data_IF_018950515592
#
_entry.id   IF_018950515592
#
_cell.length_a   1.000
_cell.length_b   1.000
_cell.length_c   1.000
_cell.angle_alpha   90.00
_cell.angle_beta   90.00
_cell.angle_gamma   90.00
#
_symmetry.space_group_name_H-M   'P 1'
#
loop_
_entity.id
_entity.type
_entity.pdbx_description
1 polymer ?
#
# COMPACT_ATOMS: atom_id res chain seq x y z
N UNK A 1 -58.99 -64.76 4.91
CA UNK A 1 -58.16 -63.29 5.21
C UNK A 1 -59.26 -62.36 5.23
N UNK A 2 -59.81 -61.54 6.12
CA UNK A 2 -61.06 -61.13 6.38
C UNK A 2 -61.28 -59.76 5.46
N UNK A 3 -62.58 -59.44 5.13
CA UNK A 3 -62.55 -58.30 4.45
C UNK A 3 -62.16 -56.81 5.62
N UNK A 4 -62.20 -56.85 6.80
CA UNK A 4 -61.45 -55.98 7.77
C UNK A 4 -60.38 -55.75 7.81
N UNK A 5 -59.09 -57.22 7.29
CA UNK A 5 -57.80 -56.97 7.09
C UNK A 5 -57.65 -55.98 5.76
N UNK A 6 -58.11 -56.22 5.09
CA UNK A 6 -57.90 -55.41 3.69
C UNK A 6 -58.22 -54.04 3.80
N UNK A 7 -59.51 -53.49 4.38
CA UNK A 7 -59.70 -52.04 4.79
C UNK A 7 -58.94 -51.08 5.42
N UNK A 8 -58.26 -52.05 6.31
CA UNK A 8 -57.19 -52.01 7.44
C UNK A 8 -55.53 -51.51 6.85
N UNK A 9 -55.69 -52.11 5.62
CA UNK A 9 -54.60 -52.10 5.33
C UNK A 9 -54.45 -51.19 4.18
N UNK A 10 -55.53 -50.65 3.24
CA UNK A 10 -56.13 -49.40 2.20
C UNK A 10 -56.20 -48.20 3.34
N UNK A 11 -56.58 -48.43 4.54
CA UNK A 11 -56.16 -46.85 5.41
C UNK A 11 -54.98 -46.90 5.61
N UNK A 12 -53.97 -48.08 6.09
CA UNK A 12 -52.87 -47.13 6.35
C UNK A 12 -51.85 -47.23 5.36
N UNK A 13 -52.45 -47.40 4.49
CA UNK A 13 -51.92 -47.25 2.95
C UNK A 13 -51.95 -45.59 2.40
N UNK A 14 -52.69 -44.90 3.16
CA UNK A 14 -53.65 -43.85 2.45
C UNK A 14 -52.97 -42.85 3.73
N UNK A 15 -53.15 -43.33 5.15
CA UNK A 15 -53.18 -42.32 5.97
C UNK A 15 -50.93 -42.41 5.79
N UNK A 16 -50.06 -43.02 5.55
CA UNK A 16 -49.15 -42.80 5.16
C UNK A 16 -48.70 -42.19 4.46
N UNK A 17 -49.21 -42.47 2.74
CA UNK A 17 -49.43 -41.18 1.69
C UNK A 17 -49.77 -39.98 2.21
N UNK A 18 -51.11 -39.96 3.02
CA UNK A 18 -51.27 -38.10 3.50
C UNK A 18 -50.32 -37.92 4.83
N UNK A 19 -49.41 -38.72 5.41
CA UNK A 19 -48.55 -38.33 6.54
C UNK A 19 -47.26 -37.94 5.80
N UNK A 20 -46.95 -38.50 4.55
CA UNK A 20 -45.70 -38.13 3.85
C UNK A 20 -45.81 -36.70 2.80
N UNK A 21 -47.72 -36.08 1.88
CA UNK A 21 -47.88 -34.99 1.85
C UNK A 21 -48.08 -34.14 2.52
N UNK A 22 -47.90 -34.22 3.79
CA UNK A 22 -48.17 -33.29 5.31
C UNK A 22 -46.73 -33.00 5.17
N UNK A 23 -45.66 -33.86 5.62
CA UNK A 23 -44.40 -34.13 5.62
C UNK A 23 -43.34 -33.06 4.83
N UNK A 24 -44.24 -32.98 3.27
CA UNK A 24 -43.75 -32.21 2.45
C UNK A 24 -43.73 -30.81 2.27
N UNK A 25 -45.02 -30.46 2.73
CA UNK A 25 -45.98 -29.54 2.57
C UNK A 25 -45.02 -28.64 4.31
N UNK A 26 -45.17 -29.05 4.90
CA UNK A 26 -44.24 -28.77 6.39
C UNK A 26 -42.95 -28.25 5.99
N UNK A 27 -42.02 -29.25 5.51
CA UNK A 27 -40.78 -28.72 4.94
C UNK A 27 -40.69 -27.83 4.24
N UNK A 28 -41.71 -27.78 2.98
CA UNK A 28 -41.52 -26.36 2.21
C UNK A 28 -41.79 -25.26 2.95
N UNK A 29 -42.69 -25.19 3.43
CA UNK A 29 -42.98 -23.87 4.95
C UNK A 29 -41.66 -23.74 5.48
N UNK A 30 -40.78 -24.70 6.46
CA UNK A 30 -39.62 -24.28 7.12
C UNK A 30 -38.92 -23.66 6.47
N UNK A 31 -38.57 -24.29 4.78
CA UNK A 31 -37.63 -23.30 4.03
C UNK A 31 -37.75 -22.06 3.84
N UNK A 32 -39.17 -21.43 3.81
CA UNK A 32 -39.11 -19.86 3.48
C UNK A 32 -38.72 -19.38 4.30
N UNK A 33 -38.74 -19.28 5.68
CA UNK A 33 -38.09 -18.73 6.80
C UNK A 33 -36.37 -18.20 6.22
N UNK A 34 -36.18 -19.36 5.85
CA UNK A 34 -34.50 -19.64 6.14
C UNK A 34 -33.92 -18.82 4.96
N UNK A 35 -34.67 -18.79 3.36
CA UNK A 35 -34.58 -18.05 2.22
C UNK A 35 -34.40 -16.52 2.92
N UNK A 36 -35.60 -16.14 3.68
CA UNK A 36 -35.88 -14.90 4.20
C UNK A 36 -34.68 -14.05 4.74
N UNK A 37 -34.44 -15.12 5.90
CA UNK A 37 -33.05 -14.64 6.69
C UNK A 37 -31.76 -14.85 5.59
N UNK A 38 -31.24 -15.93 4.65
CA UNK A 38 -30.14 -15.61 3.77
C UNK A 38 -30.46 -14.57 3.29
N UNK A 39 -31.74 -13.76 2.78
CA UNK A 39 -31.86 -12.68 1.83
C UNK A 39 -31.57 -11.31 2.67
N UNK A 40 -31.86 -11.52 3.72
CA UNK A 40 -31.78 -10.11 4.83
C UNK A 40 -29.99 -9.94 5.33
N UNK A 41 -29.43 -11.31 5.52
CA UNK A 41 -28.15 -11.31 6.07
C UNK A 41 -27.03 -10.84 4.77
N UNK A 42 -27.30 -11.42 3.32
CA UNK A 42 -26.57 -10.84 2.26
C UNK A 42 -27.09 -9.41 2.54
N UNK A 43 -27.90 -8.77 2.63
CA UNK A 43 -28.30 -7.29 2.23
C UNK A 43 -27.23 -6.90 3.35
N UNK A 44 -27.39 -7.19 4.53
CA UNK A 44 -26.40 -6.63 5.42
C UNK A 44 -25.32 -6.43 5.39
N UNK A 45 -24.44 -7.73 5.22
CA UNK A 45 -23.21 -7.93 4.48
C UNK A 45 -22.76 -7.25 3.42
N UNK A 46 -23.81 -7.43 2.44
CA UNK A 46 -23.22 -5.90 1.10
C UNK A 46 -23.00 -4.97 2.14
N UNK A 47 -23.93 -4.17 2.63
CA UNK A 47 -23.88 -3.59 3.22
C UNK A 47 -22.80 -2.45 4.28
N UNK A 48 -22.21 -3.87 4.87
CA UNK A 48 -20.98 -4.44 5.51
C UNK A 48 -19.58 -3.70 4.53
N UNK A 49 -19.52 -4.68 3.46
CA UNK A 49 -18.56 -4.98 2.94
C UNK A 49 -18.70 -4.03 1.68
N UNK A 50 -19.51 -2.88 1.40
CA UNK A 50 -19.47 -1.27 0.75
C UNK A 50 -18.35 -0.36 1.60
N UNK A 51 -19.31 -0.61 2.83
CA UNK A 51 -18.60 0.63 3.58
C UNK A 51 -17.11 0.81 4.00
N UNK A 52 -16.78 -0.97 4.05
CA UNK A 52 -15.19 -1.33 4.67
C UNK A 52 -14.28 -0.77 3.20
N UNK A 53 -15.22 -1.56 1.85
CA UNK A 53 -14.46 -0.81 0.33
C UNK A 53 -14.13 0.42 0.57
N UNK A 54 -15.13 1.83 1.06
CA UNK A 54 -15.29 2.47 0.97
C UNK A 54 -14.35 3.61 2.05
N UNK A 55 -13.74 2.74 3.03
CA UNK A 55 -12.47 2.85 4.29
C UNK A 55 -11.28 2.87 3.70
N UNK A 56 -11.48 1.25 2.76
CA UNK A 56 -9.84 0.77 2.04
C UNK A 56 -9.53 1.89 0.68
N UNK A 57 -10.38 2.48 0.02
CA UNK A 57 -10.30 3.65 -0.90
C UNK A 57 -9.69 4.84 -0.11
N UNK A 58 -9.95 5.25 0.85
CA UNK A 58 -10.03 6.69 1.30
C UNK A 58 -8.61 6.21 2.55
N UNK A 59 -8.42 5.13 3.06
CA UNK A 59 -6.83 4.89 3.16
C UNK A 59 -5.75 5.12 2.37
N UNK A 60 -6.16 4.33 1.10
CA UNK A 60 -5.24 3.98 -0.07
C UNK A 60 -4.67 5.90 -0.42
N UNK A 61 -6.10 6.17 -0.72
CA UNK A 61 -5.71 7.86 -1.08
C UNK A 61 -5.01 8.33 0.05
N UNK A 62 -5.27 8.45 1.02
CA UNK A 62 -4.25 9.36 2.04
C UNK A 62 -2.74 8.98 2.33
N UNK A 63 -2.70 7.56 2.33
CA UNK A 63 -1.02 6.98 1.83
C UNK A 63 -0.45 7.65 0.99
N UNK A 64 -0.60 7.43 -0.25
CA UNK A 64 -0.72 7.78 -1.40
C UNK A 64 -0.35 9.79 -1.13
N UNK A 65 -1.04 10.42 -0.71
CA UNK A 65 -0.47 11.76 -0.44
C UNK A 65 -0.04 11.94 0.73
N UNK A 66 0.08 11.13 1.57
CA UNK A 66 1.12 11.23 2.66
C UNK A 66 2.32 10.67 1.86
N UNK A 67 2.73 10.30 1.32
CA UNK A 67 3.93 9.61 0.35
C UNK A 67 4.61 10.80 -0.16
N UNK A 68 3.16 11.38 -1.57
CA UNK A 68 3.62 12.74 -2.14
C UNK A 68 3.98 13.96 -1.60
N UNK A 69 3.37 14.10 -0.29
CA UNK A 69 3.89 15.27 0.82
C UNK A 69 5.16 15.22 1.34
N UNK A 70 5.85 13.98 1.65
CA UNK A 70 7.35 13.48 1.76
C UNK A 70 8.00 13.52 1.28
N UNK A 71 7.66 13.21 -0.16
CA UNK A 71 8.73 12.92 -1.03
C UNK A 71 8.76 14.05 -2.35
N UNK A 72 8.17 14.85 -2.62
CA UNK A 72 7.43 15.66 -4.00
C UNK A 72 8.31 16.49 -4.05
N UNK A 73 8.21 17.55 -2.12
CA UNK A 73 8.77 18.60 -2.22
C UNK A 73 9.83 18.62 -2.47
N UNK A 74 10.77 17.47 -1.42
CA UNK A 74 12.29 17.31 -1.88
C UNK A 74 12.77 17.31 -3.15
N UNK A 75 12.44 16.04 -3.80
CA UNK A 75 12.73 15.85 -5.10
C UNK A 75 12.86 16.89 -6.05
N UNK A 76 12.01 18.09 -6.04
CA UNK A 76 12.44 18.97 -6.65
C UNK A 76 12.80 20.13 -5.90
N UNK A 77 13.33 20.22 -4.75
CA UNK A 77 14.45 21.14 -4.06
C UNK A 77 15.95 20.41 -4.74
N UNK A 78 15.87 18.87 -4.73
CA UNK A 78 17.18 18.23 -5.09
C UNK A 78 17.60 18.91 -6.46
N UNK A 79 16.31 19.16 -7.29
CA UNK A 79 17.38 19.74 -9.03
C UNK A 79 17.49 21.33 -8.67
N UNK A 80 16.78 21.77 -7.86
CA UNK A 80 17.19 23.38 -7.98
C UNK A 80 18.19 24.25 -7.23
N UNK A 81 18.87 23.21 -6.35
CA UNK A 81 19.76 23.54 -5.23
C UNK A 81 21.81 23.17 -5.96
N UNK A 82 22.00 22.35 -7.04
CA UNK A 82 23.13 22.30 -7.51
C UNK A 82 23.43 23.68 -8.09
N UNK A 83 23.04 24.68 -8.35
CA UNK A 83 23.46 26.27 -8.34
C UNK A 83 23.06 27.09 -7.28
N UNK A 84 22.89 26.75 -5.89
CA UNK A 84 22.44 27.86 -4.93
C UNK A 84 23.88 28.70 -4.11
N UNK A 85 24.02 30.12 -4.28
CA UNK A 85 24.72 30.42 -3.70
C UNK A 85 24.36 31.27 -2.78
N UNK A 86 25.47 31.24 -1.48
CA UNK A 86 25.26 31.30 -0.06
C UNK A 86 24.60 33.13 -0.56
N UNK A 87 24.26 33.26 1.43
CA UNK A 87 23.83 35.07 1.30
C UNK A 87 24.75 35.91 0.54
N UNK A 88 26.05 35.71 0.78
CA UNK A 88 26.86 36.56 -0.13
C UNK A 88 27.35 36.62 -1.26
N UNK A 89 26.59 35.45 -2.22
CA UNK A 89 26.78 35.53 -3.85
C UNK A 89 27.99 34.08 -4.03
N UNK A 90 28.46 33.46 -2.75
CA UNK A 90 29.42 32.37 -2.77
C UNK A 90 29.01 31.45 -3.59
N UNK A 91 29.16 30.55 -4.09
CA UNK A 91 28.73 28.97 -4.79
C UNK A 91 28.98 28.07 -3.20
N UNK A 92 27.84 27.70 -2.62
CA UNK A 92 27.76 26.55 -1.42
C UNK A 92 28.64 25.50 -2.22
N UNK A 93 29.42 24.99 -1.43
CA UNK A 93 30.02 23.99 -1.56
C UNK A 93 29.11 22.63 -1.89
N UNK A 94 30.09 22.06 -3.10
CA UNK A 94 28.94 20.71 -3.48
C UNK A 94 28.59 19.88 -2.26
N UNK A 95 29.63 19.71 -1.65
CA UNK A 95 29.66 18.57 -0.28
C UNK A 95 29.16 19.17 1.06
N UNK A 96 28.67 20.61 1.07
CA UNK A 96 28.00 21.16 2.26
C UNK A 96 26.17 21.18 1.85
N UNK A 97 26.26 21.40 0.53
CA UNK A 97 25.01 20.56 -0.24
C UNK A 97 24.62 19.22 0.23
N UNK A 98 25.68 18.65 -0.21
CA UNK A 98 25.40 16.74 -0.60
C UNK A 98 24.99 16.77 0.97
N UNK A 99 25.61 17.74 2.08
CA UNK A 99 25.36 17.23 3.63
C UNK A 99 23.86 17.41 4.04
N UNK A 100 23.51 18.44 3.19
CA UNK A 100 22.15 19.58 3.87
C UNK A 100 20.93 18.31 3.03
N UNK A 101 21.29 17.70 1.91
CA UNK A 101 20.77 16.55 1.45
C UNK A 101 20.54 15.47 1.83
N UNK A 102 21.93 14.70 2.44
CA UNK A 102 21.47 14.08 3.29
C UNK A 102 21.06 13.50 4.43
N UNK A 103 20.89 14.65 5.03
CA UNK A 103 20.21 14.81 6.34
C UNK A 103 18.90 14.68 6.02
N UNK A 104 18.14 15.91 4.84
CA UNK A 104 16.89 16.06 4.48
C UNK A 104 16.40 14.23 4.14
N UNK A 105 17.35 13.64 3.51
CA UNK A 105 16.81 12.27 2.82
C UNK A 105 16.93 11.63 3.91
N UNK A 106 17.43 11.51 5.16
CA UNK A 106 17.71 10.41 6.00
C UNK A 106 15.99 10.76 7.12
N UNK A 107 15.49 12.22 6.84
CA UNK A 107 14.25 12.50 7.49
C UNK A 107 13.14 11.80 6.71
N UNK A 108 13.35 12.19 5.35
CA UNK A 108 12.68 11.26 3.96
C UNK A 108 12.05 9.71 4.30
N UNK A 109 13.44 9.33 4.86
CA UNK A 109 13.54 7.76 4.92
C UNK A 109 12.72 7.34 6.33
N UNK A 110 12.84 7.92 7.22
CA UNK A 110 12.34 8.39 8.79
C UNK A 110 10.87 8.12 8.64
N UNK A 111 10.52 9.27 7.91
CA UNK A 111 9.06 9.54 8.10
C UNK A 111 8.45 8.69 7.07
N UNK A 112 9.01 7.89 5.43
CA UNK A 112 8.23 6.78 4.71
C UNK A 112 7.87 5.57 5.60
N UNK A 113 9.04 5.00 6.66
CA UNK A 113 9.31 4.23 7.59
C UNK A 113 7.71 4.31 8.00
N UNK A 114 7.80 5.28 9.24
CA UNK A 114 6.74 5.86 10.03
C UNK A 114 5.15 5.45 9.39
N UNK A 115 4.57 5.83 8.40
CA UNK A 115 4.23 6.19 7.17
C UNK A 115 3.56 4.71 6.89
N UNK A 116 5.03 3.55 6.94
CA UNK A 116 4.39 2.29 6.22
C UNK A 116 4.40 1.42 6.76
N UNK A 117 4.86 1.77 8.44
CA UNK A 117 4.46 0.73 9.73
C UNK A 117 2.75 0.54 9.99
N UNK A 118 1.54 1.77 9.70
CA UNK A 118 1.00 1.98 9.87
C UNK A 118 -0.41 1.76 8.94
N UNK A 119 0.17 1.06 7.51
CA UNK A 119 -0.32 0.55 6.67
C UNK A 119 -0.48 -0.96 6.48
N UNK A 120 -1.35 -1.65 5.91
CA UNK A 120 -1.94 -3.06 5.98
C UNK A 120 -2.33 -3.03 4.48
N UNK A 121 -1.04 -3.65 3.79
CA UNK A 121 -1.49 -3.15 2.62
C UNK A 121 -1.45 -4.55 1.54
N UNK A 122 -1.70 -4.88 0.06
CA UNK A 122 -1.47 -5.98 -0.72
C UNK A 122 0.04 -5.84 -1.03
N UNK A 123 0.25 -7.25 -0.68
CA UNK A 123 1.74 -7.63 -1.38
C UNK A 123 2.60 -6.77 -2.78
N UNK A 124 1.56 -6.69 -3.86
CA UNK A 124 1.78 -5.97 -4.54
C UNK A 124 2.50 -4.20 -4.14
N UNK A 125 2.01 -3.59 -3.33
CA UNK A 125 1.85 -2.74 -2.80
C UNK A 125 3.49 -2.46 -1.97
N UNK A 126 3.44 -3.50 -1.07
CA UNK A 126 4.55 -3.81 0.32
C UNK A 126 5.69 -3.71 -0.87
N UNK A 127 5.75 -4.18 -1.96
CA UNK A 127 7.23 -4.62 -2.64
C UNK A 127 7.19 -3.18 -3.36
N UNK A 128 6.19 -2.25 -3.68
CA UNK A 128 6.81 -0.78 -4.08
C UNK A 128 7.26 -0.11 -3.08
N UNK A 129 6.91 -0.21 -1.52
CA UNK A 129 7.22 0.51 -0.93
C UNK A 129 8.77 0.35 -0.64
N UNK A 130 8.87 -1.30 -0.10
CA UNK A 130 10.42 -1.73 -0.36
C UNK A 130 11.09 -1.03 -1.06
N UNK A 131 10.84 -1.21 -2.15
CA UNK A 131 11.40 -0.83 -3.39
C UNK A 131 12.28 1.33 -3.22
N UNK A 132 10.64 2.21 -2.98
CA UNK A 132 11.12 3.30 -2.55
C UNK A 132 11.98 4.05 -1.35
N UNK A 133 11.64 2.51 -0.58
CA UNK A 133 13.06 3.12 0.51
C UNK A 133 14.14 2.77 0.42
N UNK A 134 14.55 1.54 -0.56
CA UNK A 134 15.58 1.13 -1.42
C UNK A 134 16.24 2.35 -2.04
N UNK A 135 15.67 2.58 -2.86
CA UNK A 135 16.07 3.61 -3.67
C UNK A 135 16.31 5.32 -2.91
N UNK A 136 15.62 5.49 -2.03
CA UNK A 136 15.82 7.01 -1.37
C UNK A 136 17.17 6.16 -0.52
N UNK A 137 17.34 5.03 0.32
CA UNK A 137 18.51 4.74 0.77
C UNK A 137 19.75 4.86 0.07
N UNK A 138 19.52 4.88 -1.08
CA UNK A 138 20.64 4.64 -2.05
C UNK A 138 21.34 6.06 -2.43
N UNK A 139 20.45 6.97 -2.67
CA UNK A 139 20.67 8.78 -2.60
C UNK A 139 21.30 8.98 -1.51
N UNK A 140 20.36 8.64 -0.38
CA UNK A 140 21.30 9.13 1.02
C UNK A 140 22.18 8.82 0.88
N UNK A 141 22.96 7.70 0.65
CA UNK A 141 23.95 7.06 1.03
C UNK A 141 25.07 7.81 0.15
N UNK A 142 24.76 7.77 -1.00
CA UNK A 142 25.56 8.67 -2.41
C UNK A 142 26.12 10.41 -1.75
N UNK A 143 24.96 11.05 -1.72
CA UNK A 143 24.95 12.05 -0.93
C UNK A 143 25.78 11.99 0.40
N UNK A 144 26.03 10.98 1.27
CA UNK A 144 26.82 11.08 2.57
C UNK A 144 28.27 10.56 1.63
N UNK A 145 28.34 9.80 0.52
CA UNK A 145 29.93 9.48 -0.11
C UNK A 145 30.47 10.68 -0.44
N UNK A 146 29.48 11.71 -0.67
CA UNK A 146 29.95 13.26 -1.57
C UNK A 146 30.39 13.73 -0.40
N UNK A 147 30.08 14.21 0.67
CA UNK A 147 30.31 14.85 1.62
C UNK A 147 31.53 14.35 2.26
N UNK A 148 31.76 13.06 2.43
CA UNK A 148 32.55 11.81 3.48
C UNK A 148 33.98 12.36 3.22
N UNK A 149 34.62 12.92 2.63
CA UNK A 149 36.02 13.71 2.45
C UNK A 149 35.78 14.87 3.09
N UNK A 150 34.85 15.80 2.99
CA UNK A 150 35.23 16.93 3.79
C UNK A 150 34.65 17.11 5.38
N UNK A 151 33.55 15.63 5.52
CA UNK A 151 33.79 15.30 7.14
C UNK A 151 35.11 15.15 7.29
N UNK A 152 35.84 14.24 6.77
CA UNK A 152 37.02 14.15 7.51
C UNK A 152 38.07 15.22 7.96
N UNK A 153 38.06 16.31 6.82
CA UNK A 153 38.86 17.10 6.66
C UNK A 153 38.40 18.36 7.88
N UNK A 154 37.27 18.04 8.14
CA UNK A 154 36.27 19.05 9.09
C UNK A 154 37.14 18.54 10.78
N UNK A 155 37.23 16.77 10.43
CA UNK A 155 36.93 16.19 11.74
C UNK A 155 38.15 15.12 12.09
N UNK A 156 39.30 15.46 11.71
CA UNK A 156 40.30 15.12 11.96
C UNK A 156 40.58 14.01 13.20
N UNK A 157 40.29 14.51 14.12
CA UNK A 157 40.44 14.24 15.47
C UNK A 157 39.33 12.63 15.58
N UNK A 158 38.09 12.81 14.56
CA UNK A 158 37.43 11.63 15.04
C UNK A 158 37.84 11.05 13.58
N UNK A 159 38.36 11.15 12.05
CA UNK A 159 38.87 10.23 11.47
C UNK A 159 40.60 10.58 11.26
N UNK A 160 41.09 9.74 11.45
CA UNK A 160 42.87 9.47 12.13
C UNK A 160 42.86 8.43 10.47
N UNK A 161 42.35 9.04 9.12
CA UNK A 161 42.31 9.01 8.19
C UNK A 161 44.21 8.96 7.31
N UNK A 162 44.85 7.94 6.88
CA UNK A 162 45.54 8.16 5.93
C UNK A 162 45.59 8.97 4.64
N UNK A 163 46.48 9.48 4.05
CA UNK A 163 46.55 9.78 2.69
C UNK A 163 46.13 8.88 1.40
N UNK A 164 45.95 8.00 2.00
CA UNK A 164 45.56 7.27 0.91
C UNK A 164 43.97 6.68 0.83
N UNK A 165 43.90 6.88 2.43
CA UNK A 165 42.10 6.65 2.47
C UNK A 165 41.50 8.11 2.14
N UNK A 166 41.99 9.13 2.27
CA UNK A 166 41.64 10.49 2.18
C UNK A 166 41.57 10.30 0.25
N UNK A 167 42.86 10.05 -0.57
CA UNK A 167 42.46 10.18 -1.63
C UNK A 167 41.50 9.32 -2.68
N UNK A 168 41.25 7.95 -1.89
CA UNK A 168 40.50 7.00 -2.47
C UNK A 168 39.16 7.48 -2.04
N UNK A 169 38.55 8.35 -0.99
CA UNK A 169 37.56 9.12 -0.39
C UNK A 169 37.25 9.87 -1.28
N UNK A 170 38.05 10.99 -1.95
CA UNK A 170 38.11 12.04 -2.92
C UNK A 170 38.07 11.17 -4.36
N UNK A 171 38.41 10.55 -4.86
CA UNK A 171 37.81 9.44 -5.70
C UNK A 171 36.53 8.94 -6.23
N UNK A 172 36.37 8.23 -4.67
CA UNK A 172 34.60 7.82 -4.55
C UNK A 172 33.62 9.14 -4.65
N UNK A 173 34.04 10.39 -3.95
CA UNK A 173 33.32 11.35 -3.97
C UNK A 173 32.51 11.56 -5.36
N UNK A 174 33.89 11.94 -6.30
CA UNK A 174 34.21 11.95 -8.03
C UNK A 174 33.26 11.46 -8.08
N UNK A 175 32.93 10.42 -8.12
CA UNK A 175 31.97 9.15 -9.19
C UNK A 175 31.21 8.97 -8.44
N UNK A 176 30.46 9.07 -6.91
CA UNK A 176 29.10 9.50 -6.45
C UNK A 176 28.45 10.86 -7.30
N UNK A 177 29.19 12.10 -7.52
CA UNK A 177 28.65 12.94 -7.83
C UNK A 177 27.85 12.81 -9.51
N UNK A 178 28.81 11.81 -10.05
CA UNK A 178 28.08 11.83 -11.33
C UNK A 178 27.04 10.30 -11.64
N UNK A 179 27.18 10.01 -10.64
CA UNK A 179 25.65 9.13 -10.33
C UNK A 179 24.31 9.36 -9.63
N UNK A 180 24.53 10.94 -9.01
CA UNK A 180 23.41 11.08 -8.42
C UNK A 180 22.22 11.74 -9.53
N UNK A 181 22.16 11.58 -10.51
CA UNK A 181 21.46 12.06 -11.20
C UNK A 181 21.07 10.81 -11.49
N UNK A 182 20.85 10.04 -11.53
CA UNK A 182 20.72 8.37 -11.78
C UNK A 182 19.81 8.01 -10.60
N UNK A 183 20.58 7.93 -9.42
CA UNK A 183 19.91 7.75 -7.76
C UNK A 183 18.50 8.74 -7.69
N UNK A 184 18.76 10.13 -7.84
CA UNK A 184 17.75 10.83 -7.60
C UNK A 184 16.46 10.74 -8.75
N UNK A 185 16.84 10.05 -10.12
CA UNK A 185 15.85 9.43 -11.25
C UNK A 185 15.32 8.24 -10.51
N UNK A 186 16.14 7.40 -9.90
CA UNK A 186 15.77 6.00 -9.12
C UNK A 186 14.65 6.11 -8.17
N UNK A 187 14.89 7.02 -7.27
CA UNK A 187 13.76 7.56 -6.07
C UNK A 187 12.50 8.04 -6.85
N UNK A 188 12.71 8.94 -7.91
CA UNK A 188 11.57 9.67 -8.82
C UNK A 188 10.27 8.00 -9.65
N UNK A 189 11.19 7.31 -10.05
CA UNK A 189 10.89 6.06 -10.90
C UNK A 189 10.30 5.03 -9.85
N UNK A 190 11.07 4.99 -8.72
CA UNK A 190 9.99 4.01 -7.51
C UNK A 190 9.25 4.73 -7.16
N UNK A 191 8.82 6.54 -6.89
CA UNK A 191 7.99 6.80 -6.56
C UNK A 191 6.20 6.99 -7.34
N UNK A 192 7.10 6.93 -8.94
CA UNK A 192 6.11 6.98 -10.18
C UNK A 192 5.64 5.19 -10.02
N UNK A 193 6.08 4.58 -9.66
CA UNK A 193 5.83 2.71 -9.84
C UNK A 193 4.90 2.50 -8.44
N UNK A 194 5.07 3.13 -7.00
CA UNK A 194 3.81 3.08 -6.20
C UNK A 194 2.92 3.78 -6.54
N UNK A 195 2.69 5.00 -6.67
CA UNK A 195 2.03 5.48 -7.12
C UNK A 195 0.60 4.45 -8.38
N UNK A 196 1.59 4.30 -9.41
CA UNK A 196 0.57 3.11 -10.29
C UNK A 196 0.35 1.94 -9.32
N UNK A 197 1.03 1.29 -8.45
CA UNK A 197 0.48 0.63 -7.53
C UNK A 197 -0.84 0.69 -7.05
N UNK A 198 -0.82 2.09 -6.19
CA UNK A 198 -2.06 2.63 -5.44
C UNK A 198 -3.49 2.93 -6.29
N UNK A 199 -3.20 3.04 -7.73
CA UNK A 199 -4.07 3.95 -8.53
C UNK A 199 -4.62 2.42 -9.19
N UNK A 200 -4.08 0.87 -9.82
CA UNK A 200 -4.56 -0.54 -9.62
C UNK A 200 -5.48 -0.82 -8.66
N UNK A 201 -5.02 -0.95 -7.56
CA UNK A 201 -5.04 -1.16 -6.24
C UNK A 201 -6.82 -0.77 -6.13
N UNK A 202 -6.70 1.00 -6.09
CA UNK A 202 -7.89 1.95 -6.31
C UNK A 202 -9.02 1.55 -6.96
N UNK A 203 -8.27 1.23 -8.56
CA UNK A 203 -9.53 0.91 -9.53
C UNK A 203 -10.30 -0.62 -9.71
N UNK A 204 -9.02 -1.90 -8.65
CA UNK A 204 -10.12 -3.06 -8.14
C UNK A 204 -10.88 -2.62 -7.59
N UNK A 205 -10.57 -1.80 -6.06
CA UNK A 205 -11.76 -1.90 -5.34
C UNK A 205 -13.06 -1.11 -6.10
N UNK A 206 -12.99 0.14 -6.57
CA UNK A 206 -13.94 0.98 -7.20
C UNK A 206 -14.41 -0.20 -8.25
N UNK A 207 -13.81 -1.20 -8.92
CA UNK A 207 -14.86 -1.94 -9.63
C UNK A 207 -15.72 -3.19 -8.88
N UNK A 208 -15.29 -3.41 -7.64
CA UNK A 208 -15.33 -4.37 -6.45
C UNK A 208 -16.88 -3.99 -6.13
N UNK A 209 -16.89 -2.36 -5.48
CA UNK A 209 -17.62 -1.02 -4.90
C UNK A 209 -18.88 -1.29 -6.13
N UNK A 210 -18.83 -1.13 -7.02
CA UNK A 210 -20.23 -0.78 -9.12
C UNK A 210 -20.80 -2.50 -8.33
N UNK A 211 -20.32 -3.64 -8.39
CA UNK A 211 -20.90 -5.63 -8.39
C UNK A 211 -21.65 -5.00 -7.35
N UNK A 212 -21.07 -4.73 -5.78
CA UNK A 212 -22.01 -5.00 -5.05
C UNK A 212 -23.28 -3.60 -5.09
N UNK A 213 -22.97 -2.32 -5.49
CA UNK A 213 -24.29 -1.80 -5.44
C UNK A 213 -25.15 -2.39 -7.03
N UNK A 214 -24.82 -2.87 -7.50
CA UNK A 214 -25.52 -3.14 -8.94
C UNK A 214 -26.58 -4.35 -8.43
N UNK A 215 -25.91 -5.00 -7.54
CA UNK A 215 -26.51 -6.22 -6.96
C UNK A 215 -27.28 -6.06 -5.42
N UNK A 216 -27.22 -4.96 -4.66
CA UNK A 216 -27.80 -3.82 -4.10
C UNK A 216 -29.29 -3.63 -5.08
N UNK A 217 -28.97 -2.83 -5.68
CA UNK A 217 -29.97 -2.31 -6.66
C UNK A 217 -31.12 -3.30 -7.53
N UNK A 218 -30.48 -4.43 -7.62
CA UNK A 218 -31.13 -5.73 -8.10
C UNK A 218 -32.00 -6.75 -7.01
N UNK A 219 -31.79 -6.13 -6.26
CA UNK A 219 -33.04 -6.50 -5.12
C UNK A 219 -34.01 -5.75 -4.57
N UNK A 220 -35.25 -6.93 -5.51
CA UNK A 220 -36.48 -6.32 -5.19
C UNK A 220 -37.07 -5.75 -3.66
#
# INVERSE_FOLDING_TARGET
>A
MSYFDIFVAFMDKWQTLITGSLAFGAAFFALRPVYKQLSLMRAQNNVMVRSTIGEMILQLDAHREGVHKIVAKRLTDMQSNLYHFDNHGVPNSVCDWANDRHNDFGIVQASLKALFITSHDVQSIEGQKAELLFAVNQLEETLWVIYRPEYADRNPEECNWTDEEIAAANASSSEAVNELESKTAGVSAATHQLYAAYETQRAALVRRLRVIDDRLLAQP
#
